data_IF_632847182999
#
_entry.id   IF_632847182999
#
_cell.length_a   1.000
_cell.length_b   1.000
_cell.length_c   1.000
_cell.angle_alpha   90.00
_cell.angle_beta   90.00
_cell.angle_gamma   90.00
#
_symmetry.space_group_name_H-M   'P 1'
#
loop_
_entity.id
_entity.type
_entity.pdbx_description
1 polymer ?
#
# COMPACT_ATOMS: atom_id res chain seq x y z
N UNK A 1 5.60 -3.88 -18.44
CA UNK A 1 4.62 -2.81 -17.16
C UNK A 1 5.00 -3.48 -15.83
N UNK A 2 5.52 -3.16 -14.55
CA UNK A 2 5.87 -3.97 -13.27
C UNK A 2 4.97 -3.82 -12.70
N UNK A 3 3.79 -4.72 -12.76
CA UNK A 3 2.80 -5.32 -11.48
C UNK A 3 3.21 -5.25 -10.03
N UNK A 4 3.24 -3.98 -9.54
CA UNK A 4 4.13 -3.87 -7.92
C UNK A 4 2.93 -4.90 -6.93
N UNK A 5 3.40 -6.18 -7.33
CA UNK A 5 2.56 -6.97 -6.51
C UNK A 5 2.68 -7.56 -5.40
N UNK A 6 1.99 -7.34 -4.08
CA UNK A 6 2.62 -7.88 -2.98
C UNK A 6 1.20 -8.60 -2.20
N UNK A 7 1.86 -10.05 -0.97
CA UNK A 7 1.36 -11.16 -0.42
C UNK A 7 0.73 -9.94 0.41
N UNK A 8 0.45 -8.66 0.84
CA UNK A 8 0.14 -8.36 2.38
C UNK A 8 0.48 -8.64 3.34
N UNK A 9 1.51 -9.23 2.93
CA UNK A 9 2.45 -9.45 4.41
C UNK A 9 2.57 -8.54 5.54
N UNK A 10 2.28 -8.47 6.83
CA UNK A 10 2.51 -7.08 7.65
C UNK A 10 3.95 -6.47 7.50
N UNK A 11 5.33 -7.03 6.65
CA UNK A 11 6.28 -5.99 6.48
C UNK A 11 6.06 -5.29 5.10
N UNK A 12 5.21 -6.02 4.04
CA UNK A 12 4.87 -5.82 3.08
C UNK A 12 4.04 -4.29 3.25
N UNK A 13 2.69 -4.01 4.23
CA UNK A 13 2.14 -3.00 4.32
C UNK A 13 2.77 -2.01 5.23
N UNK A 14 3.83 -2.73 5.77
CA UNK A 14 5.04 -1.42 6.66
C UNK A 14 5.46 -0.49 5.85
N UNK A 15 6.12 -1.42 4.60
CA UNK A 15 7.14 -0.62 3.52
C UNK A 15 6.08 -0.01 2.86
N UNK A 16 5.27 -0.49 2.11
CA UNK A 16 4.33 0.68 1.79
C UNK A 16 3.59 2.13 2.23
N UNK A 17 3.16 1.49 3.01
CA UNK A 17 3.00 2.91 4.09
C UNK A 17 3.93 3.59 4.65
N UNK A 18 5.08 3.28 4.93
CA UNK A 18 6.27 4.16 4.73
C UNK A 18 6.32 4.75 3.75
N UNK A 19 6.48 4.37 2.75
CA UNK A 19 6.80 4.84 1.00
C UNK A 19 5.77 6.12 1.04
N UNK A 20 4.09 5.74 1.25
CA UNK A 20 3.41 6.07 1.67
C UNK A 20 3.90 7.70 2.25
N UNK A 21 4.14 7.37 3.66
CA UNK A 21 4.53 8.40 4.47
C UNK A 21 5.73 9.20 4.16
N UNK A 22 6.42 8.81 3.24
CA UNK A 22 7.91 9.65 3.09
C UNK A 22 7.48 10.58 1.67
N UNK A 23 6.59 10.17 0.87
CA UNK A 23 6.19 10.82 -0.35
C UNK A 23 7.38 9.86 -1.72
N UNK A 24 7.93 8.49 -1.11
CA UNK A 24 8.66 7.27 -1.71
C UNK A 24 7.84 6.93 -2.89
N UNK A 25 6.43 6.92 -2.49
CA UNK A 25 5.81 6.05 -3.74
C UNK A 25 5.40 6.35 -4.87
N UNK A 26 5.48 7.05 -6.14
CA UNK A 26 5.42 7.39 -7.30
C UNK A 26 3.87 7.43 -7.85
N UNK A 27 2.89 8.36 -8.14
CA UNK A 27 1.66 7.90 -8.18
C UNK A 27 1.86 6.92 -9.61
N UNK A 28 2.63 6.82 -10.59
CA UNK A 28 2.79 6.18 -12.16
C UNK A 28 2.35 4.42 -11.30
N UNK A 29 2.68 4.44 -9.80
CA UNK A 29 2.59 2.89 -9.45
C UNK A 29 1.80 2.83 -8.77
N UNK A 30 0.95 1.44 -8.72
CA UNK A 30 -0.07 1.43 -8.43
C UNK A 30 -0.17 -0.30 -7.68
N UNK A 31 -0.04 -0.52 -6.45
CA UNK A 31 0.47 -1.39 -6.10
C UNK A 31 -0.96 -2.37 -5.64
N UNK A 32 -0.90 -3.67 -6.18
CA UNK A 32 -1.86 -4.73 -6.01
C UNK A 32 -1.27 -5.71 -4.76
N UNK A 33 -2.75 -5.66 -3.70
CA UNK A 33 -2.06 -6.35 -2.70
C UNK A 33 -2.98 -7.65 -2.45
N UNK A 34 -2.54 -8.58 -2.29
CA UNK A 34 -3.41 -9.62 -2.03
C UNK A 34 -4.31 -9.97 -1.01
N UNK A 35 -5.85 -10.56 -1.35
CA UNK A 35 -6.54 -10.96 -0.25
C UNK A 35 -5.95 -11.02 0.90
N UNK A 36 -6.07 -10.27 1.78
CA UNK A 36 -5.15 -10.77 3.49
C UNK A 36 -6.49 -10.77 4.57
N UNK A 37 -5.93 -10.96 5.73
CA UNK A 37 -7.37 -10.87 6.84
C UNK A 37 -7.11 -9.70 7.21
N UNK A 38 -8.18 -8.93 7.89
CA UNK A 38 -8.39 -7.98 8.04
C UNK A 38 -7.51 -7.62 8.91
N UNK A 39 -6.76 -6.86 8.85
CA UNK A 39 -5.26 -6.60 9.82
C UNK A 39 -5.87 -4.65 10.21
N UNK A 40 -5.38 -4.65 11.31
CA UNK A 40 -5.19 -2.74 11.51
C UNK A 40 -4.03 -2.18 11.21
N UNK A 41 -3.05 -3.21 10.49
CA UNK A 41 -2.01 -2.76 9.32
C UNK A 41 -2.67 -2.41 7.97
N UNK A 42 -3.52 -3.61 7.64
CA UNK A 42 -3.89 -2.93 6.27
C UNK A 42 -5.23 -1.52 6.62
N UNK A 43 -5.97 -1.48 7.45
CA UNK A 43 -6.84 -0.20 7.70
C UNK A 43 -5.91 0.95 7.41
N UNK A 44 -4.73 0.93 8.41
CA UNK A 44 -3.88 2.14 8.57
C UNK A 44 -3.08 2.14 7.01
N UNK A 45 -2.42 1.29 6.26
CA UNK A 45 -2.37 1.51 5.41
C UNK A 45 -3.12 2.47 3.94
N UNK A 46 -4.64 1.80 3.73
CA UNK A 46 -5.95 2.35 2.99
C UNK A 46 -6.17 3.94 3.58
N UNK A 47 -6.27 3.89 4.89
CA UNK A 47 -6.44 5.18 5.62
C UNK A 47 -5.82 6.53 4.57
N UNK A 48 -4.08 5.92 5.26
CA UNK A 48 -3.25 6.93 4.42
C UNK A 48 -3.17 6.96 3.00
N UNK A 49 -3.78 6.15 2.31
CA UNK A 49 -3.29 6.42 1.15
C UNK A 49 -4.44 6.97 0.30
N UNK A 50 -5.80 7.08 1.12
CA UNK A 50 -6.66 8.05 0.94
C UNK A 50 -6.86 9.17 1.18
N UNK A 51 -6.04 9.96 2.43
CA UNK A 51 -5.49 10.90 2.46
C UNK A 51 -4.58 11.62 1.35
N UNK A 52 -3.72 10.56 0.89
CA UNK A 52 -2.72 10.96 -0.21
C UNK A 52 -3.27 10.86 -1.68
N UNK A 53 -4.69 10.59 -1.79
CA UNK A 53 -5.17 10.40 -3.05
C UNK A 53 -4.38 9.61 -3.66
N UNK A 54 -3.67 8.32 -3.51
CA UNK A 54 -2.82 7.51 -4.19
C UNK A 54 -3.70 5.58 -4.16
N UNK A 55 -3.67 5.18 -5.55
CA UNK A 55 -4.40 4.45 -5.80
C UNK A 55 -4.06 2.84 -5.36
N UNK A 56 -4.68 1.93 -5.03
CA UNK A 56 -4.23 0.67 -4.72
C UNK A 56 -5.64 -0.29 -5.29
N UNK A 57 -5.29 -1.73 -5.42
CA UNK A 57 -5.71 -2.70 -6.46
C UNK A 57 -5.75 -3.88 -5.53
#
# INVERSE_FOLDING_TARGET
>A
MYYPYFRGKQFDLLALRTLLENDGLSKKVNPIIEPIKNTAALHKLLSYAQKKQHSFF
#
